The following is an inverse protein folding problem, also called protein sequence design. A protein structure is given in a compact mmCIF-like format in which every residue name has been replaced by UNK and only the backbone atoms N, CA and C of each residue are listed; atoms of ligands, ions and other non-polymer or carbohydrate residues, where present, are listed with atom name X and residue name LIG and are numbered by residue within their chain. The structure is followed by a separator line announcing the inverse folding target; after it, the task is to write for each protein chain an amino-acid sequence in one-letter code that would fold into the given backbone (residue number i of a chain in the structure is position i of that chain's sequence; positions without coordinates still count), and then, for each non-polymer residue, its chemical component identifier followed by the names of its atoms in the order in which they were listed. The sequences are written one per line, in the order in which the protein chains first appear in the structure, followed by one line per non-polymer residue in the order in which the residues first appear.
data_IF_333364819213
#
_entry.id   IF_333364819213
#
_cell.length_a   1.000
_cell.length_b   1.000
_cell.length_c   1.000
_cell.angle_alpha   90.00
_cell.angle_beta   90.00
_cell.angle_gamma   90.00
#
_symmetry.space_group_name_H-M   'P 1'
#
loop_
_entity.id
_entity.type
_entity.pdbx_description
1 polymer ?
#
# COMPACT_ATOMS: atom_id res chain seq x y z
N UNK A 1 -26.09 21.29 7.39
CA UNK A 1 -25.63 19.74 6.80
C UNK A 1 -24.12 19.30 7.18
N UNK A 2 -24.38 18.43 7.85
CA UNK A 2 -23.03 17.48 8.59
C UNK A 2 -21.95 17.20 7.14
N UNK A 3 -20.71 17.76 7.29
CA UNK A 3 -20.23 17.15 6.56
C UNK A 3 -19.56 15.91 6.77
N UNK A 4 -20.24 15.12 5.32
CA UNK A 4 -19.71 13.25 5.47
C UNK A 4 -18.08 13.44 5.41
N UNK A 5 -17.41 13.31 6.53
CA UNK A 5 -16.61 12.64 6.05
C UNK A 5 -16.23 11.59 5.53
N UNK A 6 -15.71 11.77 4.04
CA UNK A 6 -15.85 10.11 2.89
C UNK A 6 -14.70 9.66 3.46
N UNK A 7 -14.50 8.50 4.33
CA UNK A 7 -13.66 7.48 5.01
C UNK A 7 -12.88 7.46 3.89
N UNK A 8 -12.06 8.09 3.26
CA UNK A 8 -11.01 7.41 2.11
C UNK A 8 -10.02 6.70 2.65
N UNK A 9 -9.56 5.79 2.47
CA UNK A 9 -8.67 4.56 2.71
C UNK A 9 -7.79 4.84 2.19
N UNK A 10 -6.51 4.44 2.93
CA UNK A 10 -4.72 5.05 2.64
C UNK A 10 -4.27 3.85 2.44
N UNK A 11 -3.35 3.90 1.42
CA UNK A 11 -2.62 2.67 1.13
C UNK A 11 -1.26 3.20 1.19
N UNK A 12 -0.17 2.05 1.80
CA UNK A 12 1.21 2.97 2.15
C UNK A 12 1.61 1.84 0.79
N UNK A 13 2.17 2.29 -0.26
CA UNK A 13 2.99 1.83 -1.67
C UNK A 13 4.56 2.13 -1.20
N UNK A 14 5.14 0.68 -0.89
CA UNK A 14 6.89 0.48 -0.78
C UNK A 14 7.76 -0.57 -1.63
N UNK A 15 8.29 0.35 -2.44
CA UNK A 15 8.78 -0.13 -3.80
C UNK A 15 10.57 0.67 -4.09
N UNK A 16 11.28 -0.24 -3.97
CA UNK A 16 12.65 0.68 -4.64
C UNK A 16 12.82 1.54 -5.57
N UNK A 17 12.03 0.76 -6.58
CA UNK A 17 12.01 1.74 -7.88
C UNK A 17 10.61 2.97 -8.18
N UNK A 18 11.43 4.03 -8.22
CA UNK A 18 10.52 5.06 -8.29
C UNK A 18 9.21 4.92 -9.09
N UNK A 19 9.54 4.37 -10.57
CA UNK A 19 8.72 4.35 -11.55
C UNK A 19 7.49 3.39 -11.23
N UNK A 20 8.04 2.23 -10.53
CA UNK A 20 6.69 1.02 -10.72
C UNK A 20 5.95 1.74 -8.98
N UNK A 21 6.73 2.36 -7.78
CA UNK A 21 6.47 2.62 -6.73
C UNK A 21 5.05 3.93 -7.16
N UNK A 22 5.37 4.89 -8.49
CA UNK A 22 4.45 5.87 -9.31
C UNK A 22 3.00 5.30 -9.97
N UNK A 23 3.62 4.22 -10.46
CA UNK A 23 2.66 3.90 -11.51
C UNK A 23 1.23 2.98 -10.74
N UNK A 24 1.52 2.33 -9.49
CA UNK A 24 1.23 2.01 -8.20
C UNK A 24 0.20 3.27 -7.95
N UNK A 25 0.98 4.38 -7.39
CA UNK A 25 0.13 5.45 -6.73
C UNK A 25 -0.71 5.94 -7.69
N UNK A 26 -0.50 5.88 -9.06
CA UNK A 26 -1.25 6.83 -10.09
C UNK A 26 -2.79 6.08 -10.24
N UNK A 27 -2.76 4.52 -10.24
CA UNK A 27 -3.65 3.52 -10.29
C UNK A 27 -4.36 3.71 -9.34
N UNK A 28 -4.12 3.43 -7.79
CA UNK A 28 -5.04 3.30 -6.89
C UNK A 28 -5.34 4.72 -6.17
N UNK A 29 -5.04 5.89 -6.96
CA UNK A 29 -5.29 7.44 -6.64
C UNK A 29 -6.97 7.27 -7.59
N UNK A 30 -6.71 6.95 -8.83
CA UNK A 30 -7.62 6.64 -9.88
C UNK A 30 -8.60 5.87 -9.78
N UNK A 31 -8.57 4.75 -8.25
CA UNK A 31 -9.28 4.05 -8.07
C UNK A 31 -10.69 4.83 -7.07
N UNK A 32 -9.85 5.80 -5.88
CA UNK A 32 -10.43 6.19 -4.73
C UNK A 32 -9.37 5.97 -3.76
N UNK A 33 -8.20 6.18 -3.81
CA UNK A 33 -7.36 5.46 -2.51
C UNK A 33 -6.53 6.64 -2.08
N UNK A 34 -5.97 7.17 -0.82
CA UNK A 34 -5.09 8.30 -0.51
C UNK A 34 -3.71 7.28 -0.33
N UNK A 35 -2.65 7.65 -1.22
CA UNK A 35 -1.77 6.99 -1.29
C UNK A 35 -0.23 7.62 -0.33
N UNK A 36 0.04 6.82 0.42
CA UNK A 36 1.64 7.07 1.53
C UNK A 36 2.46 6.55 0.70
N UNK A 37 3.55 6.85 -0.20
CA UNK A 37 4.49 5.98 -0.56
C UNK A 37 6.21 6.21 0.17
N UNK A 38 6.45 5.14 0.00
CA UNK A 38 8.32 4.49 0.51
C UNK A 38 8.84 3.66 -0.21
N UNK A 39 10.07 3.71 -0.29
CA UNK A 39 11.14 3.65 -0.89
C UNK A 39 12.13 2.53 -0.39
N UNK A 40 11.58 1.98 0.90
CA UNK A 40 12.11 0.55 1.13
C UNK A 40 11.42 0.53 2.36
N UNK A 41 11.32 -0.78 2.89
CA UNK A 41 11.07 -1.51 4.10
C UNK A 41 11.55 -0.40 5.57
N UNK A 42 12.40 0.12 5.80
CA UNK A 42 12.67 1.27 6.65
C UNK A 42 11.94 2.60 6.79
N UNK A 43 11.79 3.26 5.29
CA UNK A 43 11.40 4.12 4.85
C UNK A 43 9.69 3.65 5.30
N UNK A 44 9.19 2.55 5.18
CA UNK A 44 7.35 1.96 5.45
C UNK A 44 7.77 1.55 6.89
N UNK A 45 8.08 1.51 7.49
CA UNK A 45 8.05 1.57 8.72
C UNK A 45 8.02 2.50 9.47
N UNK A 46 8.74 3.84 9.34
CA UNK A 46 8.67 5.28 10.08
C UNK A 46 7.78 5.99 9.01
N UNK A 47 7.12 5.74 7.76
CA UNK A 47 5.63 6.38 7.73
C UNK A 47 4.53 5.46 8.47
N UNK A 48 4.75 3.95 8.90
CA UNK A 48 3.67 3.40 9.77
C UNK A 48 3.97 4.50 11.15
N UNK A 49 4.82 4.01 11.81
CA UNK A 49 5.04 5.05 13.05
C UNK A 49 4.60 6.63 12.79
N UNK A 50 4.86 7.28 11.39
CA UNK A 50 4.37 8.52 11.00
C UNK A 50 3.14 9.25 11.84
N UNK A 51 2.24 8.14 10.79
CA UNK A 51 1.14 8.11 10.46
C UNK A 51 0.42 7.24 11.74
N UNK A 52 0.51 6.48 12.12
CA UNK A 52 -0.16 5.26 13.10
C UNK A 52 -0.27 4.15 12.01
N UNK A 53 -1.30 3.20 12.45
CA UNK A 53 -1.03 1.58 11.62
C UNK A 53 -2.18 1.70 11.29
N UNK A 54 -3.40 1.88 12.20
CA UNK A 54 -4.82 2.01 11.76
C UNK A 54 -5.04 2.97 10.72
N UNK A 55 -3.94 3.86 10.57
CA UNK A 55 -4.28 4.69 9.11
C UNK A 55 -4.05 4.16 7.58
N UNK A 56 -3.71 2.98 7.95
CA UNK A 56 -3.24 2.51 6.44
C UNK A 56 -4.47 1.28 6.90
N UNK A 57 -5.59 1.43 5.30
CA UNK A 57 -6.15 -0.07 5.00
C UNK A 57 -5.20 -1.18 4.31
N UNK A 58 -4.16 -1.02 3.94
CA UNK A 58 -3.49 -1.93 3.21
C UNK A 58 -1.96 -1.25 3.03
N UNK A 59 -1.14 -2.30 2.48
CA UNK A 59 0.19 -2.08 2.28
C UNK A 59 0.56 -3.20 1.09
N UNK A 60 0.65 -2.52 0.51
CA UNK A 60 1.18 -2.87 -1.06
C UNK A 60 2.86 -2.74 -1.28
N UNK A 61 4.00 -4.00 -0.79
CA UNK A 61 5.09 -4.12 -0.62
C UNK A 61 5.73 -4.98 -1.67
N UNK A 62 7.17 -4.62 -2.33
CA UNK A 62 7.74 -5.21 -2.74
C UNK A 62 8.14 -6.45 -2.10
N UNK A 63 8.74 -7.31 -2.50
CA UNK A 63 8.90 -8.69 -1.82
C UNK A 63 10.82 -8.32 -1.38
N UNK A 64 11.34 -7.86 -2.58
CA UNK A 64 12.85 -8.12 -2.54
C UNK A 64 13.21 -6.16 -3.03
N UNK A 65 14.18 -5.85 -2.08
CA UNK A 65 14.60 -4.28 -1.75
C UNK A 65 15.98 -4.47 -1.10
N UNK A 66 17.28 -3.90 -1.89
CA UNK A 66 18.20 -3.73 -1.43
C UNK A 66 18.81 -3.70 -0.05
N UNK A 67 17.45 -2.66 0.53
CA UNK A 67 18.25 -1.87 2.13
C UNK A 67 17.46 -2.69 3.44
N UNK A 68 15.85 -2.88 3.17
CA UNK A 68 15.45 -3.62 4.11
C UNK A 68 14.43 -4.83 2.70
N UNK A 69 14.19 -5.51 3.23
CA UNK A 69 13.23 -6.61 2.33
C UNK A 69 11.88 -6.41 2.98
N UNK A 70 10.83 -6.55 1.41
CA UNK A 70 9.29 -6.42 2.43
C UNK A 70 9.31 -8.04 2.61
N UNK A 71 9.78 -8.71 3.18
CA UNK A 71 9.61 -10.10 4.04
C UNK A 71 10.21 -9.81 5.48
N UNK A 72 11.59 -8.81 5.19
CA UNK A 72 11.80 -8.39 6.97
C UNK A 72 10.67 -7.21 7.48
N UNK A 73 10.73 -6.20 6.61
CA UNK A 73 9.49 -5.21 6.90
C UNK A 73 7.75 -5.66 7.27
N UNK A 74 7.63 -7.00 6.86
CA UNK A 74 6.42 -7.76 7.25
C UNK A 74 6.60 -8.24 8.59
N UNK A 75 8.01 -8.84 8.69
CA UNK A 75 8.41 -9.54 10.05
C UNK A 75 8.27 -8.62 11.22
N UNK A 76 8.56 -7.35 11.04
CA UNK A 76 9.23 -6.18 11.67
C UNK A 76 7.71 -5.92 12.46
N UNK A 77 6.44 -5.35 11.42
CA UNK A 77 5.43 -5.36 11.36
C UNK A 77 4.84 -6.15 12.54
N UNK A 78 4.99 -7.50 12.58
CA UNK A 78 4.14 -8.12 12.87
C UNK A 78 4.48 -8.42 14.08
N UNK A 79 5.99 -8.41 14.18
CA UNK A 79 6.85 -8.00 15.72
C UNK A 79 6.07 -7.29 16.69
N UNK A 80 5.92 -5.90 15.89
CA UNK A 80 5.60 -4.58 16.57
C UNK A 80 4.12 -4.24 17.06
N UNK A 81 3.04 -5.16 16.08
CA UNK A 81 1.80 -4.35 15.75
C UNK A 81 1.17 -5.72 16.14
N UNK A 82 1.26 -7.15 15.95
CA UNK A 82 0.10 -8.15 16.12
C UNK A 82 -0.38 -8.57 15.09
N UNK A 83 -1.77 -8.60 15.43
CA UNK A 83 -2.49 -8.95 14.47
C UNK A 83 -3.54 -7.69 13.97
N UNK A 84 -2.68 -6.28 14.58
CA UNK A 84 -3.59 -5.24 14.21
C UNK A 84 -2.72 -4.40 12.71
N UNK A 85 -1.60 -5.37 12.41
CA UNK A 85 -1.48 -4.94 11.01
C UNK A 85 -2.59 -4.96 10.19
N UNK A 86 -2.07 -3.95 8.82
CA UNK A 86 -3.17 -3.39 8.20
C UNK A 86 -3.24 -4.35 6.75
N UNK A 87 -4.13 -4.78 5.89
CA UNK A 87 -3.94 -5.76 4.78
C UNK A 87 -2.48 -5.58 4.21
N UNK A 88 -1.55 -6.49 3.66
CA UNK A 88 -0.58 -6.64 3.66
C UNK A 88 -0.76 -7.47 1.96
N UNK A 89 -0.64 -6.82 1.20
CA UNK A 89 -0.55 -7.45 -0.44
C UNK A 89 1.38 -7.44 -0.47
N UNK A 90 2.04 -8.60 -1.07
CA UNK A 90 3.04 -8.44 -1.74
C UNK A 90 3.14 -8.88 -2.98
N UNK A 91 4.05 -7.58 -4.14
CA UNK A 91 4.62 -7.85 -5.15
C UNK A 91 5.82 -8.96 -5.47
N UNK A 92 5.92 -10.00 -6.07
CA UNK A 92 6.86 -10.45 -5.98
C UNK A 92 7.12 -11.16 -7.32
N UNK A 93 8.39 -11.41 -7.92
CA UNK A 93 8.70 -12.53 -8.89
C UNK A 93 8.62 -13.69 -9.18
N UNK A 94 8.51 -14.62 -10.18
CA UNK A 94 7.72 -15.76 -10.08
C UNK A 94 8.77 -16.52 -9.05
N UNK A 95 9.88 -16.41 -9.51
CA UNK A 95 11.05 -17.38 -8.41
C UNK A 95 10.82 -17.04 -6.99
N UNK A 96 10.55 -16.35 -6.37
CA UNK A 96 9.73 -15.60 -5.50
C UNK A 96 9.03 -15.96 -4.47
N UNK A 97 7.70 -16.45 -5.55
CA UNK A 97 6.43 -17.14 -4.76
C UNK A 97 7.04 -18.85 -3.71
N UNK A 98 7.80 -19.43 -3.72
CA UNK A 98 8.15 -19.91 -2.78
C UNK A 98 8.84 -19.16 -1.30
N UNK A 99 9.05 -18.20 -1.45
CA UNK A 99 9.37 -17.05 -0.06
C UNK A 99 8.69 -16.63 0.16
N UNK A 100 7.39 -16.14 -0.67
CA UNK A 100 5.95 -15.34 0.09
C UNK A 100 5.01 -16.54 0.31
N UNK A 101 4.88 -17.96 -0.07
CA UNK A 101 4.28 -18.77 0.59
C UNK A 101 4.92 -19.14 2.13
N UNK A 102 5.91 -18.89 2.41
CA UNK A 102 6.62 -19.06 3.51
C UNK A 102 6.31 -17.94 4.86
N UNK A 103 6.35 -16.81 4.32
CA UNK A 103 5.80 -15.85 5.23
C UNK A 103 4.59 -15.54 4.99
N UNK A 104 3.47 -16.30 4.11
CA UNK A 104 1.69 -16.38 3.79
C UNK A 104 1.62 -16.32 5.74
N UNK A 105 2.19 -17.09 6.44
CA UNK A 105 1.71 -17.67 7.46
C UNK A 105 1.78 -16.49 8.80
N UNK A 106 2.28 -15.36 8.21
CA UNK A 106 2.46 -13.91 8.77
C UNK A 106 1.07 -13.20 8.92
N UNK A 107 0.56 -13.73 8.21
CA UNK A 107 -0.87 -12.91 7.59
C UNK A 107 -1.12 -11.59 6.71
N UNK A 108 -0.19 -12.36 5.88
CA UNK A 108 -0.40 -11.20 4.10
C UNK A 108 -2.07 -11.72 3.65
N UNK A 109 -2.75 -10.81 3.16
CA UNK A 109 -3.90 -11.00 2.80
C UNK A 109 -3.82 -11.33 1.20
N UNK A 110 -2.25 -11.60 0.39
CA UNK A 110 -2.39 -12.09 -0.89
C UNK A 110 -0.94 -11.13 -1.16
N UNK A 111 -0.49 -12.19 -2.34
CA UNK A 111 0.62 -11.68 -3.77
C UNK A 111 0.49 -11.15 -5.10
N UNK A 112 0.78 -10.75 -5.65
CA UNK A 112 0.89 -10.64 -7.08
C UNK A 112 2.24 -10.46 -7.73
N UNK A 113 2.28 -11.15 -8.63
CA UNK A 113 3.26 -11.97 -9.47
C UNK A 113 3.59 -10.64 -10.66
N UNK A 114 4.85 -10.41 -10.77
CA UNK A 114 5.50 -9.26 -11.77
C UNK A 114 5.31 -10.27 -12.95
N UNK A 115 5.30 -9.42 -13.76
CA UNK A 115 4.68 -7.92 -14.41
C UNK A 115 3.37 -7.52 -13.78
N UNK A 116 2.59 -6.82 -13.04
CA UNK A 116 1.48 -6.67 -12.47
C UNK A 116 0.88 -7.13 -13.45
N UNK A 117 -0.38 -7.17 -13.06
CA UNK A 117 -1.55 -7.18 -14.59
C UNK A 117 -2.32 -6.42 -13.27
N UNK A 118 -2.29 -5.04 -13.69
CA UNK A 118 -3.46 -3.62 -13.03
C UNK A 118 -4.57 -3.93 -13.09
N UNK A 119 -5.31 -4.62 -13.76
CA UNK A 119 -6.18 -5.06 -14.68
C UNK A 119 -7.16 -6.22 -13.33
N UNK A 120 -6.56 -7.25 -13.09
CA UNK A 120 -6.38 -8.09 -12.02
C UNK A 120 -6.25 -7.59 -10.90
N UNK A 121 -5.49 -6.70 -10.38
CA UNK A 121 -5.20 -6.12 -9.28
C UNK A 121 -6.12 -5.26 -8.80
N UNK A 122 -7.28 -4.12 -9.72
CA UNK A 122 -8.10 -3.37 -9.40
C UNK A 122 -9.14 -4.60 -9.09
N UNK A 123 -9.44 -5.39 -9.85
CA UNK A 123 -10.31 -6.79 -9.30
C UNK A 123 -10.46 -6.97 -7.94
N UNK A 124 -9.10 -7.19 -7.49
CA UNK A 124 -8.65 -8.16 -5.94
C UNK A 124 -8.91 -6.92 -4.92
N UNK A 125 -8.63 -5.58 -5.46
CA UNK A 125 -8.88 -4.42 -4.28
C UNK A 125 -10.47 -3.89 -4.30
N UNK A 126 -11.17 -3.92 -5.40
CA UNK A 126 -12.55 -3.91 -5.45
C UNK A 126 -13.08 -4.87 -4.12
N UNK A 127 -12.48 -6.14 -4.51
CA UNK A 127 -12.92 -7.54 -3.79
C UNK A 127 -12.78 -6.90 -2.30
N UNK A 128 -11.33 -7.22 -2.05
CA UNK A 128 -11.33 -6.56 -0.41
C UNK A 128 -11.80 -5.35 0.26
N UNK A 129 -12.26 -4.61 -0.96
CA UNK A 129 -12.78 -2.93 -0.37
C UNK A 129 -14.12 -2.49 -1.34
N UNK A 130 -15.16 -3.12 -1.04
CA UNK A 130 -16.43 -3.16 -2.09
C UNK A 130 -16.86 -1.31 -2.10
N UNK A 131 -16.65 -0.80 -1.28
CA UNK A 131 -17.22 0.65 -0.92
C UNK A 131 -16.14 2.17 -1.40
N UNK A 132 -14.85 1.61 -2.46
CA UNK A 132 -14.13 2.26 -3.06
C UNK A 132 -14.81 3.23 -4.19
N UNK A 133 -14.81 4.16 -4.02
CA UNK A 133 -15.81 4.44 -5.36
C UNK A 133 -14.26 5.65 -5.65
N UNK A 134 -14.14 6.10 -6.98
CA UNK A 134 -12.99 6.75 -8.02
C UNK A 134 -13.94 8.30 -7.89
N UNK A 135 -15.01 7.99 -7.59
CA UNK A 135 -15.66 9.76 -7.45
C UNK A 135 -15.31 10.47 -6.15
N UNK A 136 -14.86 9.76 -4.88
CA UNK A 136 -14.61 10.40 -3.72
C UNK A 136 -13.39 11.40 -3.66
N UNK A 137 -13.46 12.77 -3.78
CA UNK A 137 -12.97 13.81 -4.24
C UNK A 137 -11.63 13.89 -3.51
N UNK A 138 -10.28 13.95 -3.97
CA UNK A 138 -9.09 13.71 -3.32
C UNK A 138 -8.66 15.48 -2.74
N UNK A 139 -8.71 15.60 -1.81
CA UNK A 139 -8.41 16.76 -1.25
C UNK A 139 -6.93 17.01 -1.66
N UNK A 140 -7.00 17.71 -2.95
CA UNK A 140 -6.05 18.50 -3.16
C UNK A 140 -5.97 19.61 -2.12
N UNK A 141 -4.68 18.86 -1.64
CA UNK A 141 -3.62 20.04 -0.47
C UNK A 141 -3.64 21.04 -1.32
N UNK A 142 -4.09 22.49 -1.35
CA UNK A 142 -3.40 23.46 -1.56
C UNK A 142 -2.35 23.83 -2.87
N UNK A 143 -2.80 24.20 -3.41
CA UNK A 143 -1.56 24.47 -4.66
C UNK A 143 -2.26 25.94 -4.49
N UNK A 144 -2.78 26.68 -2.94
CA UNK A 144 -2.89 28.15 -2.57
C UNK A 144 -1.19 28.64 -2.78
N UNK A 145 -0.62 28.42 -3.65
CA UNK A 145 0.42 29.80 -3.10
C UNK A 145 0.60 30.41 -4.69
N UNK A 146 -0.26 31.98 -4.68
CA UNK A 146 0.28 32.78 -5.81
C UNK A 146 -0.19 33.18 -6.67
N UNK A 147 -1.24 34.18 -6.82
CA UNK A 147 -1.41 35.13 -7.83
C UNK A 147 -0.19 35.96 -7.46
N UNK A 148 0.50 36.00 -8.58
CA UNK A 148 0.59 37.78 -9.34
C UNK A 148 1.08 37.19 -10.49
#
# INVERSE_FOLDING_TARGET
MGLQTENRRSVLVIDDYFLIRRNHKLLLEKIGFAVVEANDGFDGLAKIEKYGIDYFSLVIVDLMMPSMSGAEFIMKCKERYGENIPQIMVCSSASEVPLVKKIAALGIAGYIVKPVDYKLLIERLRTMFPDIDPKSPGNTLDDDDDDD
#
